data_IF_799841873944
#
_entry.id   IF_799841873944
#
_cell.length_a   1.000
_cell.length_b   1.000
_cell.length_c   1.000
_cell.angle_alpha   90.00
_cell.angle_beta   90.00
_cell.angle_gamma   90.00
#
_symmetry.space_group_name_H-M   'P 1'
#
loop_
_entity.id
_entity.type
_entity.pdbx_description
1 polymer ?
#
# COMPACT_ATOMS: atom_id res chain seq x y z
N UNK A 1 -72.10 32.77 7.10
CA UNK A 1 -71.58 31.07 6.63
C UNK A 1 -70.28 31.21 7.52
N UNK A 2 -69.98 29.99 8.15
CA UNK A 2 -69.29 29.64 9.05
C UNK A 2 -68.02 28.43 8.87
N UNK A 3 -66.97 28.85 8.17
CA UNK A 3 -66.32 27.72 7.64
C UNK A 3 -66.07 26.56 8.00
N UNK A 4 -66.08 25.47 8.66
CA UNK A 4 -65.59 24.52 9.45
C UNK A 4 -64.07 24.12 9.21
N UNK A 5 -63.22 24.90 10.34
CA UNK A 5 -61.80 24.52 9.65
C UNK A 5 -61.87 23.21 10.37
N UNK A 6 -61.45 22.00 9.52
CA UNK A 6 -60.71 20.60 9.44
C UNK A 6 -59.54 20.79 10.69
N UNK A 7 -59.87 20.24 11.76
CA UNK A 7 -58.28 19.95 11.84
C UNK A 7 -57.58 18.93 11.33
N UNK A 8 -56.80 18.82 10.49
CA UNK A 8 -55.32 17.71 10.09
C UNK A 8 -55.43 16.94 12.01
N UNK A 9 -55.83 15.84 12.14
CA UNK A 9 -54.92 15.09 13.44
C UNK A 9 -53.59 14.66 12.80
N UNK A 10 -52.41 15.24 13.66
CA UNK A 10 -51.75 14.57 13.76
C UNK A 10 -51.71 13.79 14.01
N UNK A 11 -51.67 12.77 13.52
CA UNK A 11 -51.51 11.22 13.71
C UNK A 11 -49.77 11.00 14.18
N UNK A 12 -50.03 11.08 16.04
CA UNK A 12 -49.07 11.16 16.81
C UNK A 12 -47.82 9.14 16.45
N UNK A 13 -47.07 9.81 16.50
CA UNK A 13 -45.77 8.50 15.96
C UNK A 13 -45.95 7.06 17.07
N UNK A 14 -46.40 5.82 16.66
CA UNK A 14 -46.15 5.07 17.74
C UNK A 14 -44.89 4.68 18.30
N UNK A 15 -44.91 4.07 18.95
CA UNK A 15 -43.70 3.89 20.08
C UNK A 15 -43.05 2.39 18.99
N UNK A 16 -43.60 1.39 18.25
CA UNK A 16 -43.77 0.76 16.96
C UNK A 16 -43.29 1.06 15.89
N UNK A 17 -43.49 2.32 15.63
CA UNK A 17 -42.74 3.22 14.21
C UNK A 17 -41.34 3.51 14.64
N UNK A 18 -40.95 3.70 16.29
CA UNK A 18 -39.87 4.24 16.66
C UNK A 18 -39.20 2.86 16.59
N UNK A 19 -39.72 1.54 17.11
CA UNK A 19 -38.78 0.82 17.18
C UNK A 19 -38.53 0.35 15.88
N UNK A 20 -39.04 0.33 14.57
CA UNK A 20 -38.97 0.05 13.25
C UNK A 20 -37.93 0.69 13.02
N UNK A 21 -38.21 1.81 13.10
CA UNK A 21 -37.12 2.79 12.83
C UNK A 21 -35.39 2.95 13.05
N UNK A 22 -35.68 2.33 14.85
CA UNK A 22 -34.39 1.77 15.30
C UNK A 22 -33.89 0.99 14.74
N UNK A 23 -34.41 -0.63 14.23
CA UNK A 23 -34.00 -1.61 14.04
C UNK A 23 -33.74 -1.51 12.58
N UNK A 24 -34.62 -0.70 11.69
CA UNK A 24 -33.71 -0.44 10.23
C UNK A 24 -32.63 0.34 10.36
N UNK A 25 -32.89 1.28 11.25
CA UNK A 25 -31.53 2.08 11.34
C UNK A 25 -29.99 1.25 11.93
N UNK A 26 -30.43 0.28 13.06
CA UNK A 26 -29.24 -0.55 13.39
C UNK A 26 -28.75 -1.76 12.36
N UNK A 27 -29.93 -2.09 11.60
CA UNK A 27 -29.34 -2.48 9.97
C UNK A 27 -28.63 -2.21 9.52
N UNK A 28 -28.98 -0.72 9.04
CA UNK A 28 -28.07 -0.15 7.92
C UNK A 28 -26.80 0.42 8.32
N UNK A 29 -26.65 0.76 9.71
CA UNK A 29 -25.72 0.48 10.26
C UNK A 29 -24.72 -0.67 10.47
N UNK A 30 -24.81 -1.51 10.50
CA UNK A 30 -24.29 -2.64 10.60
C UNK A 30 -24.07 -3.34 9.22
N UNK A 31 -24.88 -2.93 8.41
CA UNK A 31 -24.18 -3.46 6.83
C UNK A 31 -23.61 -2.32 6.90
N UNK A 32 -23.33 -0.82 6.68
CA UNK A 32 -22.46 -0.17 6.56
C UNK A 32 -21.25 -0.50 6.84
N UNK A 33 -21.04 -0.94 8.16
CA UNK A 33 -20.01 -1.44 8.98
C UNK A 33 -19.15 -2.37 8.26
N UNK A 34 -19.72 -3.13 7.88
CA UNK A 34 -18.88 -4.51 7.23
C UNK A 34 -18.22 -4.17 5.97
N UNK A 35 -18.96 -3.12 5.22
CA UNK A 35 -18.38 -2.22 4.09
C UNK A 35 -17.13 -1.83 3.81
N UNK A 36 -16.59 -1.54 5.43
CA UNK A 36 -15.32 -0.29 5.45
C UNK A 36 -14.23 -1.42 6.23
N UNK A 37 -14.63 -3.04 5.81
CA UNK A 37 -13.41 -3.75 5.72
C UNK A 37 -12.70 -3.58 4.43
N UNK A 38 -11.12 -2.70 4.59
CA UNK A 38 -10.73 -2.80 3.04
C UNK A 38 -10.31 -4.21 3.02
N UNK A 39 -10.18 -4.39 1.53
CA UNK A 39 -10.06 -5.49 0.92
C UNK A 39 -8.32 -5.55 1.04
N UNK A 40 -7.85 -6.75 2.15
CA UNK A 40 -6.63 -6.80 2.11
C UNK A 40 -5.52 -7.41 0.80
N UNK A 41 -6.19 -8.11 0.09
CA UNK A 41 -5.64 -7.68 -1.00
C UNK A 41 -5.13 -6.58 -2.29
N UNK A 42 -6.14 -5.68 -1.80
CA UNK A 42 -6.11 -4.01 -2.21
C UNK A 42 -4.93 -3.00 -1.37
N UNK A 43 -4.72 -3.75 -0.21
CA UNK A 43 -3.98 -2.78 0.36
C UNK A 43 -2.95 -3.18 0.07
N UNK A 44 -2.77 -4.85 0.11
CA UNK A 44 -1.44 -5.27 -0.48
C UNK A 44 -0.74 -4.97 -1.68
N UNK A 45 -1.54 -4.94 -3.09
CA UNK A 45 -1.10 -4.00 -4.23
C UNK A 45 -0.90 -2.47 -4.22
N UNK A 46 -1.88 -1.56 -3.57
CA UNK A 46 -1.72 -0.49 -2.84
C UNK A 46 -0.15 -0.16 -2.40
N UNK A 47 0.24 -0.94 -1.64
CA UNK A 47 1.82 -1.01 -0.99
C UNK A 47 2.65 -1.66 -1.88
N UNK A 48 2.43 -2.17 -2.79
CA UNK A 48 3.30 -2.85 -3.81
C UNK A 48 3.48 -1.42 -4.81
N UNK A 49 2.69 -1.02 -5.11
CA UNK A 49 2.70 0.84 -6.48
C UNK A 49 3.17 1.68 -5.59
N UNK A 50 3.41 1.71 -3.98
CA UNK A 50 4.17 2.52 -3.42
C UNK A 50 5.15 2.28 -3.71
N UNK A 51 5.60 0.88 -3.19
CA UNK A 51 7.17 0.31 -3.26
C UNK A 51 7.46 0.72 -4.65
N UNK A 52 7.10 0.15 -5.58
CA UNK A 52 7.34 0.66 -7.19
C UNK A 52 7.83 1.70 -7.05
N UNK A 53 6.83 3.29 -6.72
CA UNK A 53 7.09 4.48 -7.00
C UNK A 53 8.71 4.69 -6.19
N UNK A 54 8.49 4.00 -5.02
CA UNK A 54 9.83 4.79 -4.53
C UNK A 54 11.45 4.18 -5.23
N UNK A 55 10.75 2.79 -5.50
CA UNK A 55 12.02 2.41 -6.29
C UNK A 55 12.41 3.34 -7.57
N UNK A 56 11.84 4.02 -8.70
CA UNK A 56 11.50 4.67 -9.16
C UNK A 56 12.31 5.87 -8.88
N UNK A 57 12.07 6.91 -7.86
CA UNK A 57 12.35 7.72 -7.14
C UNK A 57 14.11 7.08 -6.35
N UNK A 58 14.31 6.41 -6.14
CA UNK A 58 15.45 5.94 -5.91
C UNK A 58 16.35 5.72 -6.61
N UNK A 59 16.13 5.69 -8.71
CA UNK A 59 16.89 5.32 -9.42
C UNK A 59 17.52 6.92 -10.23
N UNK A 60 16.32 7.83 -9.53
CA UNK A 60 16.18 8.85 -9.84
C UNK A 60 17.19 9.92 -8.62
N UNK A 61 17.16 9.27 -7.70
CA UNK A 61 17.93 10.16 -6.41
C UNK A 61 19.59 9.75 -6.52
N UNK A 62 19.46 8.01 -6.98
CA UNK A 62 21.20 7.70 -7.82
C UNK A 62 21.75 7.99 -8.57
N UNK A 63 21.07 8.48 -9.76
CA UNK A 63 21.27 9.26 -10.66
C UNK A 63 22.12 10.74 -10.56
N UNK A 64 21.15 11.38 -9.66
CA UNK A 64 21.67 13.06 -9.40
C UNK A 64 22.66 12.58 -8.39
N UNK A 65 23.10 11.67 -7.37
CA UNK A 65 24.29 12.10 -6.31
C UNK A 65 24.76 11.48 -6.50
N UNK A 66 24.90 10.54 -8.21
CA UNK A 66 26.13 9.88 -8.73
C UNK A 66 26.57 8.68 -8.00
N UNK A 67 25.32 8.39 -7.03
CA UNK A 67 26.39 7.29 -6.43
C UNK A 67 25.22 5.91 -6.13
N UNK A 68 25.36 4.55 -6.49
CA UNK A 68 23.88 3.64 -5.73
C UNK A 68 23.58 3.61 -4.77
N UNK A 69 22.34 3.55 -4.76
CA UNK A 69 20.90 3.41 -3.63
C UNK A 69 20.46 2.15 -3.63
N UNK A 70 20.90 1.05 -2.51
CA UNK A 70 19.95 -0.10 -2.35
C UNK A 70 18.70 0.17 -1.55
N UNK A 71 17.56 -0.85 -1.75
CA UNK A 71 16.63 -1.12 -1.31
C UNK A 71 16.69 -2.55 -0.83
N UNK A 72 16.76 -2.62 0.54
CA UNK A 72 16.65 -3.74 0.78
C UNK A 72 15.07 -3.86 2.55
N UNK A 73 14.88 -5.62 2.10
CA UNK A 73 13.84 -6.08 3.46
C UNK A 73 14.58 -6.01 4.55
N UNK A 74 13.91 -6.48 5.57
CA UNK A 74 13.29 -6.27 6.95
C UNK A 74 12.61 -6.97 7.67
N UNK A 75 12.76 -7.30 9.22
CA UNK A 75 11.57 -8.45 9.71
C UNK A 75 10.39 -7.30 9.70
N UNK A 76 10.57 -5.99 9.70
CA UNK A 76 9.70 -5.19 9.98
C UNK A 76 8.96 -4.25 9.05
N UNK A 77 9.82 -3.91 7.64
CA UNK A 77 9.47 -3.30 6.84
C UNK A 77 10.58 -2.58 5.79
N UNK A 78 11.24 -1.91 5.58
CA UNK A 78 12.27 -1.66 4.12
C UNK A 78 13.00 -0.34 5.00
N UNK A 79 14.39 -0.37 4.30
CA UNK A 79 14.96 0.78 4.09
C UNK A 79 15.85 0.66 2.62
N UNK A 80 16.26 2.11 2.66
CA UNK A 80 17.40 2.68 1.01
C UNK A 80 18.30 2.65 1.72
N UNK A 81 19.90 2.25 1.64
CA UNK A 81 21.17 2.83 1.74
C UNK A 81 21.89 3.19 0.55
N UNK A 82 22.71 4.11 0.87
CA UNK A 82 23.34 4.64 -0.27
C UNK A 82 24.77 4.39 0.04
N UNK A 83 25.38 3.89 -1.19
CA UNK A 83 27.13 3.43 -1.32
C UNK A 83 28.23 4.54 -1.07
N UNK A 84 28.77 4.17 -0.11
CA UNK A 84 30.12 5.63 0.87
C UNK A 84 30.99 4.36 0.41
N UNK A 85 31.93 5.13 0.66
CA UNK A 85 33.33 4.68 0.84
C UNK A 85 34.18 3.50 2.27
N UNK A 86 32.68 3.62 3.16
CA UNK A 86 32.85 2.91 3.90
C UNK A 86 31.77 2.09 3.81
N UNK A 87 30.99 2.04 3.32
CA UNK A 87 30.20 0.88 2.65
C UNK A 87 28.88 1.55 2.88
N UNK A 88 27.93 0.96 2.81
CA UNK A 88 26.23 1.05 3.05
C UNK A 88 25.77 1.93 3.90
N UNK A 89 25.22 2.93 3.86
CA UNK A 89 24.97 4.11 4.87
C UNK A 89 23.03 4.30 4.27
N UNK A 90 22.33 3.89 5.53
CA UNK A 90 21.00 3.97 5.69
C UNK A 90 20.83 5.86 5.44
N UNK A 91 19.97 5.95 4.47
CA UNK A 91 19.10 7.52 3.90
C UNK A 91 17.94 7.48 5.14
N UNK A 92 18.37 8.44 5.24
CA UNK A 92 16.99 9.12 6.68
C UNK A 92 16.20 10.56 6.01
N UNK A 93 16.66 10.81 4.78
CA UNK A 93 16.08 12.10 4.32
C UNK A 93 14.65 11.44 4.12
N UNK A 94 13.46 12.49 3.78
CA UNK A 94 12.04 12.61 3.98
C UNK A 94 11.59 11.51 3.06
N UNK A 95 12.21 10.77 1.77
CA UNK A 95 11.35 10.88 0.63
C UNK A 95 11.89 8.99 0.97
N UNK A 96 13.48 9.08 0.80
CA UNK A 96 14.15 7.37 1.14
C UNK A 96 14.38 6.82 2.55
N UNK A 97 13.84 7.79 3.76
CA UNK A 97 13.58 6.90 5.19
C UNK A 97 13.02 6.05 5.15
N UNK A 98 13.86 4.80 6.07
CA UNK A 98 13.12 3.39 6.70
C UNK A 98 11.59 3.53 7.12
N UNK A 99 10.67 2.93 6.54
CA UNK A 99 9.15 2.66 6.88
C UNK A 99 9.31 1.22 7.11
N UNK A 100 8.20 1.09 7.90
CA UNK A 100 7.44 -0.30 8.07
C UNK A 100 6.67 -0.53 7.04
N UNK A 101 6.60 -2.21 7.12
CA UNK A 101 5.54 -2.56 6.48
C UNK A 101 3.79 -2.12 6.22
N UNK A 102 3.55 -1.80 5.33
CA UNK A 102 2.31 -1.51 5.31
C UNK A 102 1.23 -2.50 4.43
N UNK A 103 0.07 -2.26 4.94
CA UNK A 103 -0.99 -3.60 3.19
C UNK A 103 -1.03 -4.80 4.01
N UNK A 104 -0.76 -4.98 5.09
CA UNK A 104 -0.17 -6.45 5.75
C UNK A 104 0.69 -7.16 4.92
N UNK A 105 1.90 -6.49 4.65
CA UNK A 105 3.21 -7.46 4.38
C UNK A 105 3.96 -7.56 5.55
N UNK A 106 4.54 -8.72 5.37
CA UNK A 106 5.17 -9.79 6.25
C UNK A 106 6.50 -9.62 5.90
N UNK A 107 6.84 -9.85 4.70
CA UNK A 107 8.20 -9.59 4.34
C UNK A 107 8.00 -9.63 2.48
N UNK A 108 9.32 -9.66 2.08
CA UNK A 108 9.95 -9.41 0.21
C UNK A 108 10.61 -10.50 0.33
N UNK A 109 10.84 -11.14 -0.98
CA UNK A 109 11.91 -11.66 -2.09
C UNK A 109 12.45 -11.03 -2.75
N UNK A 110 13.65 -11.32 -3.24
CA UNK A 110 13.64 -10.78 -4.17
C UNK A 110 14.65 -11.77 -4.89
N UNK A 111 13.97 -11.57 -6.28
CA UNK A 111 14.99 -12.53 -7.81
C UNK A 111 15.08 -11.86 -8.95
N UNK A 112 16.40 -12.31 -9.12
CA UNK A 112 17.15 -11.66 -10.52
C UNK A 112 16.74 -13.03 -11.74
N UNK A 113 15.98 -13.08 -12.37
CA UNK A 113 15.90 -13.74 -13.54
C UNK A 113 17.19 -14.38 -14.20
N UNK A 114 17.60 -15.68 -14.33
CA UNK A 114 18.84 -16.05 -14.50
C UNK A 114 20.00 -16.17 -13.83
N UNK A 115 19.68 -15.89 -12.54
CA UNK A 115 20.52 -16.04 -11.25
C UNK A 115 19.60 -17.09 -10.13
N UNK A 116 20.76 -17.77 -9.47
CA UNK A 116 20.34 -19.48 -8.90
C UNK A 116 19.99 -18.34 -7.41
N UNK A 117 20.79 -17.22 -7.16
CA UNK A 117 20.59 -16.49 -6.17
C UNK A 117 19.92 -15.65 -5.48
N UNK A 118 19.54 -16.06 -4.81
CA UNK A 118 18.70 -14.76 -3.79
C UNK A 118 19.15 -13.60 -3.05
N UNK A 119 18.90 -12.74 -3.72
CA UNK A 119 19.94 -11.54 -3.11
C UNK A 119 18.96 -10.79 -2.25
N UNK A 120 19.69 -10.03 -1.68
CA UNK A 120 19.79 -9.29 0.26
C UNK A 120 19.24 -7.72 -0.70
N UNK A 121 19.21 -7.01 -1.86
CA UNK A 121 19.27 -5.99 -2.03
C UNK A 121 18.64 -6.38 -3.12
N UNK A 122 18.10 -4.80 -3.87
CA UNK A 122 17.97 -4.20 -5.16
C UNK A 122 18.80 -3.18 -4.88
N UNK A 123 19.53 -2.91 -6.09
CA UNK A 123 20.40 -1.72 -6.17
C UNK A 123 19.82 -0.80 -7.36
N UNK A 124 19.84 0.26 -7.13
CA UNK A 124 19.83 1.13 -8.42
C UNK A 124 20.86 1.89 -8.53
N UNK A 125 20.83 2.30 -9.81
CA UNK A 125 22.63 3.22 -10.30
C UNK A 125 23.02 2.58 -11.91
N UNK A 126 24.42 2.82 -11.94
CA UNK A 126 24.44 2.71 -13.47
C UNK A 126 24.65 1.47 -13.76
N UNK A 127 24.44 0.51 -12.82
CA UNK A 127 25.14 -1.38 -13.39
C UNK A 127 24.01 -1.55 -13.45
N UNK A 128 22.33 -1.51 -12.89
CA UNK A 128 21.26 -2.18 -12.47
C UNK A 128 20.23 -1.98 -13.88
N UNK A 129 20.36 -1.21 -14.71
CA UNK A 129 19.04 -0.55 -15.88
C UNK A 129 18.98 -1.93 -16.71
N UNK A 130 19.71 -3.10 -17.07
CA UNK A 130 19.54 -3.87 -18.20
C UNK A 130 19.11 -5.49 -16.83
N UNK A 131 19.47 -5.42 -15.91
CA UNK A 131 18.99 -6.55 -14.99
C UNK A 131 17.48 -6.84 -14.67
N UNK A 132 16.73 -7.06 -15.28
CA UNK A 132 15.10 -7.75 -14.64
C UNK A 132 14.94 -8.25 -13.36
N UNK A 133 14.67 -7.17 -12.58
CA UNK A 133 14.23 -7.61 -11.18
C UNK A 133 13.22 -7.90 -10.36
N UNK A 134 13.14 -8.96 -9.75
CA UNK A 134 11.63 -9.14 -9.51
C UNK A 134 11.20 -9.06 -8.14
N UNK A 135 10.35 -8.68 -7.27
CA UNK A 135 10.35 -8.33 -5.63
C UNK A 135 9.23 -8.86 -5.45
N UNK A 136 9.11 -9.81 -4.70
CA UNK A 136 7.83 -10.80 -4.49
C UNK A 136 7.34 -9.88 -3.07
N UNK A 137 6.25 -8.89 -2.48
CA UNK A 137 5.98 -8.92 -1.23
C UNK A 137 5.12 -9.95 -0.98
N UNK A 138 5.15 -10.37 0.51
CA UNK A 138 3.74 -11.52 1.06
C UNK A 138 3.21 -10.84 2.04
N UNK A 139 2.23 -11.31 2.30
CA UNK A 139 0.89 -11.11 3.04
C UNK A 139 0.27 -12.35 3.66
N UNK A 140 -0.05 -12.44 4.64
CA UNK A 140 -1.29 -13.37 4.74
C UNK A 140 -3.03 -13.58 3.49
N UNK A 141 -2.96 -12.62 2.84
CA UNK A 141 -3.82 -12.47 1.70
C UNK A 141 -3.32 -13.14 0.56
N UNK A 142 -2.28 -13.22 0.12
CA UNK A 142 -1.55 -13.13 -0.51
C UNK A 142 -0.08 -13.03 -0.99
N UNK A 143 0.21 -12.60 -2.66
CA UNK A 143 1.73 -12.24 -2.89
C UNK A 143 1.12 -10.79 -4.22
N UNK A 144 2.41 -10.00 -4.16
CA UNK A 144 2.53 -9.07 -5.17
C UNK A 144 3.41 -8.75 -5.55
N UNK A 145 3.47 -9.18 -7.11
CA UNK A 145 5.03 -9.09 -7.61
C UNK A 145 5.44 -7.75 -8.31
N UNK A 146 6.56 -6.87 -7.88
CA UNK A 146 7.01 -5.56 -8.76
C UNK A 146 7.91 -6.36 -9.36
N UNK A 147 7.75 -5.94 -10.80
CA UNK A 147 8.77 -6.21 -11.91
C UNK A 147 9.65 -5.19 -12.68
N UNK A 148 11.10 -4.90 -12.87
CA UNK A 148 11.92 -3.86 -13.25
C UNK A 148 11.76 -3.89 -14.75
N UNK A 149 10.83 -3.20 -15.62
CA UNK A 149 11.38 -3.47 -16.91
C UNK A 149 11.88 -3.03 -17.83
N UNK A 150 13.07 -2.99 -17.39
CA UNK A 150 14.44 -2.67 -18.00
C UNK A 150 14.75 -1.07 -18.34
N UNK A 151 13.46 -0.23 -18.26
CA UNK A 151 13.42 1.46 -18.94
C UNK A 151 13.67 1.92 -17.20
N UNK A 152 13.84 1.84 -16.43
CA UNK A 152 14.14 2.06 -14.76
C UNK A 152 12.72 2.46 -14.58
N UNK A 153 11.26 1.90 -15.16
CA UNK A 153 10.06 1.89 -14.64
C UNK A 153 9.94 0.37 -13.63
N UNK A 154 9.07 0.14 -12.64
CA UNK A 154 8.58 -0.43 -12.17
C UNK A 154 7.00 -0.68 -12.16
N UNK A 155 6.78 -2.24 -12.68
CA UNK A 155 5.44 -2.75 -12.52
C UNK A 155 4.93 -3.47 -11.92
N UNK A 156 3.30 -3.36 -11.17
CA UNK A 156 2.91 -4.33 -10.11
C UNK A 156 2.06 -5.42 -11.02
N UNK A 157 2.49 -6.89 -10.93
CA UNK A 157 1.63 -7.96 -11.31
C UNK A 157 1.10 -8.57 -10.44
#
# INVERSE_FOLDING_TARGET
MRGRIARAQARGFTLLEMLVVLVIAGLLVSLASLSLTRNPRTDLREEAQRIALLFESAGDEAQVRARPIAWQPTAHGFRFDVSSPDGWRTLRDDLLRPRDWDGGVTGADIDYPGSDTRASRVVFGTESIDTPVRVTLHSAAGSATIVGTGNGRYEVQ
#
